data_IF_726537388417
#
_entry.id   IF_726537388417
#
_cell.length_a   1.000
_cell.length_b   1.000
_cell.length_c   1.000
_cell.angle_alpha   90.00
_cell.angle_beta   90.00
_cell.angle_gamma   90.00
#
_symmetry.space_group_name_H-M   'P 1'
#
loop_
_entity.id
_entity.type
_entity.pdbx_description
1 polymer ?
#
# COMPACT_ATOMS: atom_id res chain seq x y z
N UNK A 1 10.04 31.84 6.53
CA UNK A 1 9.82 31.44 8.03
C UNK A 1 11.64 31.21 8.92
N UNK A 2 11.46 32.20 8.98
CA UNK A 2 12.99 32.20 10.10
C UNK A 2 13.88 31.32 11.02
N UNK A 3 15.28 30.75 10.13
CA UNK A 3 15.72 30.35 11.08
C UNK A 3 15.85 30.55 12.57
N UNK A 4 15.10 30.52 13.58
CA UNK A 4 15.09 30.72 14.78
C UNK A 4 15.54 29.59 16.02
N UNK A 5 16.77 29.78 16.16
CA UNK A 5 18.05 28.64 16.64
C UNK A 5 16.91 28.12 17.70
N UNK A 6 16.35 26.74 17.23
CA UNK A 6 15.54 26.27 18.59
C UNK A 6 16.83 25.83 19.28
N UNK A 7 16.51 26.82 20.50
CA UNK A 7 17.64 25.78 21.80
C UNK A 7 17.52 24.47 21.67
N UNK A 8 18.15 23.64 21.62
CA UNK A 8 18.12 21.58 21.47
C UNK A 8 19.47 21.95 22.25
N UNK A 9 19.45 21.77 23.91
CA UNK A 9 20.07 21.12 25.30
C UNK A 9 19.74 19.46 25.00
N UNK A 10 21.18 18.78 25.16
CA UNK A 10 21.11 17.41 25.57
C UNK A 10 21.22 17.61 26.78
N UNK A 11 20.11 16.56 27.40
CA UNK A 11 19.88 16.33 29.27
C UNK A 11 19.89 14.35 29.03
N UNK A 12 20.05 13.72 30.16
CA UNK A 12 19.89 12.78 30.90
C UNK A 12 18.30 12.81 31.29
N UNK A 13 17.51 12.11 30.69
CA UNK A 13 15.97 12.17 31.20
C UNK A 13 15.34 11.02 32.04
N UNK A 14 14.99 11.08 33.04
CA UNK A 14 13.95 9.49 33.87
C UNK A 14 13.30 9.26 32.94
N UNK A 15 12.82 7.74 32.84
CA UNK A 15 12.43 7.73 31.62
C UNK A 15 10.67 7.47 32.59
N UNK A 16 10.12 7.73 33.72
CA UNK A 16 9.03 8.53 34.22
C UNK A 16 8.39 9.23 33.75
N UNK A 17 9.18 10.43 33.54
CA UNK A 17 8.77 11.92 33.26
C UNK A 17 8.54 11.88 31.90
N UNK A 18 8.87 10.80 31.06
CA UNK A 18 8.52 11.08 29.35
C UNK A 18 6.93 10.64 29.23
N UNK A 19 6.42 11.36 28.69
CA UNK A 19 5.00 11.36 28.46
C UNK A 19 4.51 10.66 26.50
N UNK A 20 3.85 9.97 25.77
CA UNK A 20 3.94 9.89 24.90
C UNK A 20 2.69 10.17 24.64
N UNK A 21 2.57 10.95 23.66
CA UNK A 21 1.25 11.54 23.43
C UNK A 21 0.56 10.91 22.33
N UNK A 22 0.82 9.99 21.71
CA UNK A 22 -0.02 9.32 20.67
C UNK A 22 1.09 8.05 20.44
N UNK A 23 0.60 6.36 20.98
CA UNK A 23 1.63 5.32 20.83
C UNK A 23 1.43 4.90 19.67
N UNK A 24 2.06 4.23 18.92
CA UNK A 24 2.18 3.32 17.42
C UNK A 24 2.48 2.24 18.26
N UNK A 25 1.41 1.69 17.09
CA UNK A 25 2.05 -0.19 17.38
C UNK A 25 3.12 -0.45 15.93
N UNK A 26 4.23 -1.38 16.79
CA UNK A 26 5.29 -1.40 15.62
C UNK A 26 4.97 -2.89 15.39
N UNK A 27 5.62 -3.17 14.62
CA UNK A 27 5.59 -4.84 14.12
C UNK A 27 6.78 -5.59 15.33
N UNK A 28 6.41 -6.79 16.09
CA UNK A 28 7.33 -6.86 17.17
C UNK A 28 8.77 -7.39 16.24
N UNK A 29 8.81 -7.93 15.42
CA UNK A 29 10.62 -8.32 14.78
C UNK A 29 11.14 -7.56 14.58
N UNK A 30 10.73 -5.69 14.08
CA UNK A 30 11.14 -4.80 13.81
C UNK A 30 11.83 -4.03 15.26
N UNK A 31 10.53 -4.24 16.19
CA UNK A 31 11.58 -3.88 18.16
C UNK A 31 12.54 -4.69 18.33
N UNK A 32 12.07 -5.75 18.18
CA UNK A 32 13.50 -6.71 18.60
C UNK A 32 14.23 -6.28 18.08
N UNK A 33 14.77 -6.26 17.16
CA UNK A 33 16.25 -5.74 16.09
C UNK A 33 16.52 -4.32 16.76
N UNK A 34 15.61 -3.53 17.14
CA UNK A 34 16.22 -2.33 17.68
C UNK A 34 16.32 -2.30 19.12
N UNK A 35 15.83 -2.82 19.88
CA UNK A 35 16.46 -3.60 21.08
C UNK A 35 17.67 -4.66 21.22
N UNK A 36 17.91 -5.11 20.20
CA UNK A 36 19.27 -6.38 20.12
C UNK A 36 20.68 -4.76 19.41
N UNK A 37 19.97 -3.84 18.39
CA UNK A 37 21.08 -2.92 18.77
C UNK A 37 21.48 -2.17 19.65
N UNK A 38 20.35 -1.29 20.58
CA UNK A 38 20.64 -0.52 21.65
C UNK A 38 21.51 -1.25 22.17
N UNK A 39 21.04 -2.40 22.94
CA UNK A 39 22.07 -3.65 24.07
C UNK A 39 23.20 -3.82 23.26
N UNK A 40 23.45 -4.36 21.64
CA UNK A 40 24.84 -4.27 21.54
C UNK A 40 25.89 -2.83 21.24
N UNK A 41 25.05 -1.92 21.04
CA UNK A 41 25.98 -0.54 20.16
C UNK A 41 25.53 0.40 20.98
N UNK A 42 24.72 0.83 22.14
CA UNK A 42 24.10 1.49 22.36
C UNK A 42 23.33 2.47 21.94
N UNK A 43 22.81 3.66 22.41
CA UNK A 43 22.20 4.76 21.85
C UNK A 43 23.23 5.76 20.94
N UNK A 44 22.85 5.82 19.70
CA UNK A 44 23.75 6.16 18.63
C UNK A 44 23.02 7.79 18.44
N UNK A 45 21.69 8.21 18.59
CA UNK A 45 21.13 9.45 18.46
C UNK A 45 19.80 9.56 19.79
N UNK A 46 20.22 10.85 20.50
CA UNK A 46 19.26 10.46 21.41
C UNK A 46 17.83 11.26 21.16
N UNK A 47 16.91 10.54 21.99
CA UNK A 47 15.17 10.79 21.69
C UNK A 47 15.06 12.40 21.55
N UNK A 48 13.96 12.89 21.26
CA UNK A 48 13.74 14.38 21.33
C UNK A 48 12.34 14.42 22.14
N UNK A 49 12.34 15.66 22.78
CA UNK A 49 11.29 15.64 23.98
C UNK A 49 11.11 17.19 24.11
N UNK A 50 9.82 17.77 24.25
CA UNK A 50 9.93 18.82 24.62
C UNK A 50 9.40 19.16 26.10
N UNK A 51 9.66 20.31 27.04
CA UNK A 51 9.47 20.07 28.05
C UNK A 51 7.63 20.73 28.25
N UNK A 52 7.45 20.29 29.14
CA UNK A 52 5.79 20.14 29.95
C UNK A 52 5.72 20.51 30.91
N UNK A 53 5.46 21.71 31.92
CA UNK A 53 5.55 21.96 33.25
C UNK A 53 4.05 21.36 33.76
N UNK A 54 4.34 20.36 35.23
CA UNK A 54 3.67 19.26 35.63
C UNK A 54 2.72 20.68 36.88
N UNK A 55 1.40 20.37 37.21
CA UNK A 55 0.67 21.69 38.02
C UNK A 55 1.73 21.45 39.04
N UNK A 56 2.42 20.36 39.73
CA UNK A 56 2.93 20.39 41.07
C UNK A 56 4.36 21.10 40.59
N UNK A 57 5.12 21.35 39.54
CA UNK A 57 6.08 22.13 39.42
C UNK A 57 7.27 21.05 38.58
N UNK A 58 6.99 19.64 38.78
CA UNK A 58 7.76 18.83 38.38
C UNK A 58 8.29 19.05 36.85
N UNK A 59 9.71 18.78 36.11
CA UNK A 59 9.73 18.55 34.83
C UNK A 59 8.81 17.57 34.02
N UNK A 60 8.11 17.44 33.38
CA UNK A 60 7.64 16.43 32.65
C UNK A 60 7.57 16.76 31.03
N UNK A 61 8.05 16.01 30.53
CA UNK A 61 8.80 15.84 29.23
C UNK A 61 7.87 15.04 27.75
N UNK A 62 7.43 15.52 26.86
CA UNK A 62 6.31 14.93 26.21
C UNK A 62 7.52 14.97 24.89
N UNK A 63 7.61 13.60 24.32
CA UNK A 63 8.37 12.93 23.24
C UNK A 63 7.61 13.39 21.89
N UNK A 64 9.35 13.54 21.30
CA UNK A 64 8.70 14.17 20.10
C UNK A 64 8.89 13.14 19.08
N UNK A 65 9.73 12.59 19.05
CA UNK A 65 10.37 11.63 18.11
C UNK A 65 11.51 10.31 19.28
N UNK A 66 11.28 9.07 18.86
CA UNK A 66 12.34 8.38 19.52
C UNK A 66 11.45 7.18 19.80
N UNK A 67 10.58 7.19 20.24
CA UNK A 67 9.37 5.62 20.66
C UNK A 67 9.81 4.84 20.70
N UNK A 68 10.72 3.92 19.91
CA UNK A 68 10.93 2.76 19.80
C UNK A 68 12.14 2.80 20.81
N UNK A 69 13.02 3.96 20.76
CA UNK A 69 14.06 4.16 21.67
C UNK A 69 14.16 4.41 23.04
N UNK A 70 12.72 4.87 22.84
CA UNK A 70 12.58 5.06 24.72
C UNK A 70 11.86 3.70 25.19
N UNK A 71 10.86 2.99 24.31
CA UNK A 71 10.36 1.47 24.40
C UNK A 71 11.39 0.58 24.51
N UNK A 72 12.79 0.08 24.09
CA UNK A 72 13.84 -0.55 24.22
C UNK A 72 14.55 -0.10 25.29
N UNK A 73 14.91 1.21 25.55
CA UNK A 73 15.20 1.47 26.97
C UNK A 73 14.55 0.65 28.40
N UNK A 74 13.23 1.31 28.13
CA UNK A 74 12.15 0.48 28.84
C UNK A 74 12.16 -1.22 28.89
N UNK A 75 12.31 -1.92 28.30
CA UNK A 75 12.75 -3.39 27.90
C UNK A 75 14.19 -3.72 28.91
N UNK A 76 15.11 -3.05 28.27
CA UNK A 76 16.37 -2.97 28.57
C UNK A 76 16.23 -3.39 29.99
N UNK A 77 15.48 -2.29 30.93
CA UNK A 77 15.51 -1.69 32.59
C UNK A 77 16.21 -1.23 32.73
N UNK A 78 16.83 0.33 31.33
CA UNK A 78 17.38 1.47 32.11
C UNK A 78 16.28 2.32 32.80
N UNK A 79 16.62 3.27 33.63
CA UNK A 79 15.89 4.21 34.30
C UNK A 79 15.90 5.43 33.92
N UNK A 80 16.68 6.19 32.81
CA UNK A 80 16.80 7.33 32.26
C UNK A 80 17.14 6.79 30.92
N UNK A 81 17.33 8.34 29.64
CA UNK A 81 17.84 7.58 28.60
C UNK A 81 18.40 9.13 28.08
N UNK A 82 19.53 9.03 27.21
CA UNK A 82 20.08 10.32 26.97
C UNK A 82 18.78 11.29 25.75
N UNK A 83 18.42 12.60 26.06
CA UNK A 83 17.59 12.89 25.05
C UNK A 83 17.59 14.38 24.97
N UNK A 84 17.35 14.89 23.28
CA UNK A 84 17.14 16.61 23.24
C UNK A 84 16.21 17.49 23.07
N UNK A 85 16.20 18.33 24.41
CA UNK A 85 15.26 19.02 24.96
C UNK A 85 15.05 20.05 23.80
N UNK A 86 14.28 20.22 23.23
CA UNK A 86 13.46 21.49 22.30
C UNK A 86 12.03 22.36 22.82
N UNK A 87 11.97 23.57 23.15
CA UNK A 87 10.88 23.88 23.39
C UNK A 87 9.87 24.33 22.21
N UNK A 88 8.70 23.88 21.81
CA UNK A 88 8.22 23.90 21.11
C UNK A 88 6.56 23.64 21.75
N UNK A 89 5.86 24.41 21.13
CA UNK A 89 4.45 24.08 21.12
C UNK A 89 3.84 23.40 20.87
N UNK A 90 2.81 22.76 21.60
CA UNK A 90 2.10 21.36 21.37
C UNK A 90 1.94 21.13 19.93
N UNK A 91 1.60 22.07 19.07
CA UNK A 91 1.33 21.70 17.51
C UNK A 91 2.46 21.50 16.75
N UNK A 92 4.16 21.97 17.21
CA UNK A 92 4.52 22.26 16.59
C UNK A 92 5.40 20.74 17.05
N UNK A 93 5.38 20.62 18.03
CA UNK A 93 5.87 18.85 18.34
C UNK A 93 4.92 17.98 17.84
N UNK A 94 3.69 17.67 17.56
CA UNK A 94 2.99 17.24 16.60
C UNK A 94 4.07 17.09 15.31
N UNK A 95 3.88 18.49 14.77
CA UNK A 95 4.17 19.00 13.34
C UNK A 95 5.74 17.88 13.08
N UNK A 96 6.51 18.10 13.98
CA UNK A 96 7.84 17.91 14.23
C UNK A 96 8.19 16.23 14.07
N UNK A 97 7.10 15.48 14.80
CA UNK A 97 6.76 14.26 15.12
C UNK A 97 5.92 13.84 13.23
N UNK A 98 5.33 14.18 13.03
CA UNK A 98 4.71 14.07 11.51
C UNK A 98 5.66 14.03 10.53
N UNK A 99 6.68 15.49 10.70
CA UNK A 99 7.35 15.32 9.37
C UNK A 99 8.50 14.18 9.36
N UNK A 100 9.09 13.95 11.28
CA UNK A 100 10.36 12.74 10.91
C UNK A 100 9.68 11.37 10.44
N UNK A 101 8.56 11.20 10.62
CA UNK A 101 8.15 9.36 9.68
C UNK A 101 7.72 10.39 8.65
N UNK A 102 7.12 11.39 7.88
CA UNK A 102 7.31 11.42 6.24
C UNK A 102 8.54 11.28 5.93
N UNK A 103 9.55 12.00 6.46
CA UNK A 103 10.70 11.56 6.10
C UNK A 103 11.51 10.50 6.06
N UNK A 104 11.14 9.39 7.00
CA UNK A 104 12.03 7.76 6.49
C UNK A 104 11.03 7.44 5.20
N UNK A 105 12.28 6.46 5.03
CA UNK A 105 11.90 5.56 3.69
C UNK A 105 11.11 4.76 3.33
N UNK A 106 10.69 3.96 5.00
CA UNK A 106 9.26 3.56 4.47
C UNK A 106 8.07 4.10 5.90
N UNK A 107 7.79 5.12 5.39
CA UNK A 107 6.77 5.75 6.30
C UNK A 107 5.61 4.57 5.78
N UNK A 108 4.76 4.22 7.41
CA UNK A 108 3.66 3.56 7.07
C UNK A 108 2.42 3.73 5.85
N UNK A 109 1.98 3.52 5.22
CA UNK A 109 0.92 4.31 4.60
C UNK A 109 -0.57 4.83 5.18
N UNK A 110 -0.87 4.47 6.46
CA UNK A 110 -1.00 4.95 7.52
C UNK A 110 -1.14 6.05 8.20
N UNK A 111 -0.10 5.59 8.60
CA UNK A 111 0.22 6.58 9.49
C UNK A 111 0.01 8.40 9.29
N UNK A 112 0.69 8.30 7.53
CA UNK A 112 0.71 9.38 6.96
C UNK A 112 -0.76 10.28 6.95
N UNK A 113 -1.80 9.50 6.24
CA UNK A 113 -2.78 9.90 6.45
C UNK A 113 -3.58 10.19 7.77
N UNK A 114 -3.64 9.37 8.72
CA UNK A 114 -3.95 9.71 10.19
C UNK A 114 -3.18 11.07 10.62
N UNK A 115 -2.13 11.65 10.12
CA UNK A 115 -1.31 12.60 10.38
C UNK A 115 -2.06 13.66 9.62
N UNK A 116 -2.48 13.88 8.60
CA UNK A 116 -2.87 14.53 7.61
C UNK A 116 -4.85 14.98 8.20
N UNK A 117 -4.91 13.54 8.67
CA UNK A 117 -6.79 14.31 8.85
C UNK A 117 -6.96 14.98 10.36
N UNK A 118 -5.48 14.63 11.29
CA UNK A 118 -5.56 15.00 12.32
C UNK A 118 -4.81 16.57 11.93
N UNK A 119 -4.53 16.95 11.18
CA UNK A 119 -4.37 18.38 11.06
C UNK A 119 -5.47 19.21 10.31
N UNK A 120 -6.11 18.75 9.23
CA UNK A 120 -7.47 18.85 9.13
C UNK A 120 -8.16 19.24 10.67
N UNK A 121 -8.65 18.36 11.18
CA UNK A 121 -9.52 18.61 12.47
C UNK A 121 -8.57 19.60 13.38
N UNK A 122 -7.57 19.94 13.61
CA UNK A 122 -7.20 21.18 14.37
C UNK A 122 -7.55 22.50 13.48
N UNK A 123 -8.23 22.43 12.41
CA UNK A 123 -8.41 23.58 11.87
C UNK A 123 -7.29 23.84 10.53
N UNK A 124 -6.28 23.31 10.26
CA UNK A 124 -5.38 23.38 9.19
C UNK A 124 -5.89 23.48 7.71
N UNK A 125 -5.78 24.90 7.57
CA UNK A 125 -6.20 24.56 5.46
C UNK A 125 -5.21 23.63 4.77
N UNK A 126 -5.56 23.51 3.73
CA UNK A 126 -4.67 22.44 2.70
C UNK A 126 -3.76 22.84 2.35
N UNK A 127 -3.52 24.17 2.26
CA UNK A 127 -2.25 24.64 1.80
C UNK A 127 -1.20 24.42 3.15
N UNK A 128 -1.61 24.82 3.81
CA UNK A 128 -1.00 25.23 5.50
C UNK A 128 -0.26 23.35 5.78
N UNK A 129 -1.31 22.85 5.62
CA UNK A 129 -0.88 21.19 5.52
C UNK A 129 0.17 21.06 4.76
N UNK A 130 0.33 21.15 3.29
CA UNK A 130 1.04 20.58 2.27
C UNK A 130 2.61 21.57 2.78
N UNK A 131 2.35 22.95 2.88
CA UNK A 131 3.61 23.32 3.87
C UNK A 131 4.13 22.62 5.12
N UNK A 132 3.14 22.21 6.01
CA UNK A 132 3.93 21.58 7.34
C UNK A 132 4.14 20.70 6.90
N UNK A 133 3.50 19.24 5.73
CA UNK A 133 4.08 18.07 5.43
C UNK A 133 5.04 18.16 4.45
N UNK A 134 5.48 19.06 3.81
CA UNK A 134 6.18 18.77 2.76
C UNK A 134 5.60 18.15 1.44
N UNK A 135 4.27 17.89 1.34
CA UNK A 135 3.59 17.57 0.40
C UNK A 135 2.99 18.30 -0.74
N UNK A 136 2.58 18.09 -1.71
CA UNK A 136 2.31 18.55 -2.70
C UNK A 136 0.51 18.99 -2.60
N UNK A 137 0.05 20.35 -2.37
CA UNK A 137 -1.58 20.98 -2.22
C UNK A 137 -2.27 19.86 -3.06
N UNK A 138 -2.43 19.36 -3.90
CA UNK A 138 -2.93 18.57 -4.91
C UNK A 138 -2.74 17.26 -4.04
N UNK A 139 -1.66 16.71 -3.67
CA UNK A 139 -2.00 15.47 -2.87
C UNK A 139 -2.84 15.43 -1.49
N UNK A 140 -2.33 16.23 -0.70
CA UNK A 140 -3.05 16.54 0.62
C UNK A 140 -4.83 16.63 -0.04
N UNK A 141 -5.11 17.49 -0.48
CA UNK A 141 -6.22 17.76 -1.37
C UNK A 141 -6.78 16.27 -1.58
N UNK A 142 -6.28 15.31 -2.62
CA UNK A 142 -6.73 14.16 -3.07
C UNK A 142 -7.03 13.26 -1.77
N UNK A 143 -5.94 12.96 -0.98
CA UNK A 143 -5.61 11.94 0.34
C UNK A 143 -7.36 12.40 1.21
N UNK A 144 -7.30 13.99 1.65
CA UNK A 144 -8.67 14.42 2.12
C UNK A 144 -9.97 14.19 1.40
N UNK A 145 -9.93 14.16 -0.01
CA UNK A 145 -11.50 14.11 -0.55
C UNK A 145 -11.23 12.14 -0.13
N UNK A 146 -10.57 11.64 -0.51
CA UNK A 146 -10.57 10.14 -0.48
C UNK A 146 -11.22 9.99 0.90
N UNK A 147 -10.30 10.23 2.55
CA UNK A 147 -10.74 10.30 3.50
C UNK A 147 -11.85 10.77 3.61
N UNK A 148 -12.58 11.70 3.14
CA UNK A 148 -14.04 11.92 3.46
C UNK A 148 -15.18 11.29 2.47
N UNK A 149 -14.66 10.52 1.74
CA UNK A 149 -15.78 9.45 1.05
C UNK A 149 -15.42 8.26 1.43
N UNK A 150 -14.85 7.70 2.69
CA UNK A 150 -14.66 6.48 3.41
C UNK A 150 -13.78 5.96 2.49
N UNK A 151 -12.79 5.97 1.56
CA UNK A 151 -12.03 5.13 0.54
C UNK A 151 -10.99 4.66 1.10
N UNK A 152 -10.79 4.00 2.15
CA UNK A 152 -9.71 3.21 3.01
C UNK A 152 -9.39 2.87 2.74
N UNK A 153 -9.75 1.45 1.45
CA UNK A 153 -9.59 0.85 0.13
C UNK A 153 -8.66 1.25 -0.99
N UNK A 154 -9.12 1.99 -1.00
CA UNK A 154 -8.27 2.92 -2.29
C UNK A 154 -6.76 4.19 -1.88
N UNK A 155 -7.32 4.58 -0.59
CA UNK A 155 -6.39 5.03 0.29
C UNK A 155 -4.66 4.58 0.00
N UNK A 156 -5.36 2.97 1.09
CA UNK A 156 -4.02 2.51 1.04
C UNK A 156 -3.21 1.66 -0.13
N UNK A 157 -4.26 1.54 -1.32
CA UNK A 157 -3.32 1.46 -2.36
C UNK A 157 -2.94 2.50 -3.00
N UNK A 158 -3.24 3.75 -3.11
CA UNK A 158 -2.71 4.76 -3.44
C UNK A 158 -1.16 4.74 -2.65
N UNK A 159 -0.97 5.05 -1.45
CA UNK A 159 -0.25 5.34 -0.33
C UNK A 159 1.23 4.28 -0.48
N UNK A 160 0.51 2.91 -1.29
CA UNK A 160 1.50 2.13 -1.19
C UNK A 160 2.46 2.21 -2.84
N UNK A 161 1.59 2.89 -3.66
CA UNK A 161 2.37 3.28 -5.27
C UNK A 161 1.34 2.23 -6.05
N UNK A 162 0.54 1.38 -5.83
CA UNK A 162 -0.14 0.69 -6.67
C UNK A 162 -1.34 0.71 -7.63
N UNK A 163 -1.46 2.16 -7.10
CA UNK A 163 -2.61 2.85 -7.65
C UNK A 163 -2.14 4.43 -8.03
N UNK A 164 -1.84 5.21 -8.92
CA UNK A 164 -2.11 6.41 -9.26
C UNK A 164 -3.10 7.09 -8.13
N UNK A 165 -2.93 8.51 -7.37
CA UNK A 165 -3.79 8.89 -6.47
C UNK A 165 -5.10 9.77 -7.64
N UNK A 166 -4.80 10.17 -9.13
CA UNK A 166 -5.66 10.88 -9.59
C UNK A 166 -6.55 9.13 -10.11
N UNK A 167 -6.49 8.54 -10.27
CA UNK A 167 -7.00 7.46 -10.46
C UNK A 167 -7.99 6.87 -9.62
N UNK A 168 -7.48 7.11 -8.70
CA UNK A 168 -7.98 6.23 -7.08
C UNK A 168 -9.38 7.62 -7.20
N UNK A 169 -9.14 8.89 -7.12
CA UNK A 169 -9.95 9.66 -7.14
C UNK A 169 -11.08 10.12 -8.10
N UNK A 170 -10.84 9.28 -9.35
CA UNK A 170 -11.90 8.98 -10.39
C UNK A 170 -12.49 7.87 -9.72
N UNK A 171 -11.83 6.85 -9.68
CA UNK A 171 -13.01 5.69 -8.99
C UNK A 171 -13.97 5.92 -7.97
N UNK A 172 -13.02 7.20 -6.83
CA UNK A 172 -13.67 7.16 -5.69
C UNK A 172 -15.08 7.78 -6.06
N UNK A 173 -14.94 8.90 -7.17
CA UNK A 173 -16.00 10.14 -7.92
C UNK A 173 -16.99 9.65 -8.71
N UNK A 174 -16.67 7.97 -9.18
CA UNK A 174 -17.66 7.35 -10.17
C UNK A 174 -18.74 6.66 -8.99
N UNK A 175 -20.10 7.08 -9.43
CA UNK A 175 -21.13 6.00 -8.77
C UNK A 175 -22.04 4.92 -9.18
N UNK A 176 -21.31 4.36 -10.18
CA UNK A 176 -21.50 3.24 -10.89
C UNK A 176 -20.57 2.31 -11.35
N UNK A 177 -20.50 0.94 -11.18
CA UNK A 177 -20.01 0.23 -11.57
C UNK A 177 -19.37 0.49 -13.09
N UNK A 178 -20.21 0.95 -13.79
CA UNK A 178 -19.95 1.50 -15.36
C UNK A 178 -18.82 2.74 -15.26
N UNK A 179 -19.25 3.59 -14.92
CA UNK A 179 -18.49 4.83 -15.03
C UNK A 179 -17.26 4.48 -14.13
N UNK A 180 -17.23 3.31 -12.96
CA UNK A 180 -15.79 3.21 -12.70
C UNK A 180 -14.82 2.52 -14.04
N UNK A 181 -15.52 1.67 -14.74
CA UNK A 181 -14.65 0.87 -15.57
C UNK A 181 -14.35 1.85 -16.81
N UNK A 182 -15.32 2.90 -17.14
CA UNK A 182 -14.89 4.24 -17.61
C UNK A 182 -13.65 4.48 -17.30
N UNK A 183 -13.70 5.64 -16.09
CA UNK A 183 -12.66 5.59 -15.29
C UNK A 183 -11.13 5.01 -15.11
N UNK A 184 -11.27 3.38 -15.37
CA UNK A 184 -10.12 2.56 -15.50
C UNK A 184 -9.64 3.07 -17.02
N UNK A 185 -10.08 3.14 -18.35
CA UNK A 185 -10.21 3.25 -19.15
C UNK A 185 -9.47 4.43 -19.61
N UNK A 186 -9.77 5.25 -19.11
CA UNK A 186 -9.70 6.97 -18.99
C UNK A 186 -7.82 6.79 -18.45
N UNK A 187 -7.54 6.49 -17.47
CA UNK A 187 -6.63 5.88 -16.82
C UNK A 187 -5.72 5.38 -17.54
N UNK A 188 -5.84 4.46 -18.60
CA UNK A 188 -4.87 3.22 -18.78
C UNK A 188 -4.79 4.36 -20.32
N UNK A 189 -5.62 4.70 -21.09
CA UNK A 189 -5.74 5.49 -22.42
C UNK A 189 -4.27 6.71 -22.07
N UNK A 190 -4.56 7.49 -21.18
CA UNK A 190 -3.78 8.81 -20.68
C UNK A 190 -2.28 7.95 -19.84
N UNK A 191 -1.92 6.67 -20.07
CA UNK A 191 -1.11 6.23 -19.47
C UNK A 191 -0.65 5.88 -18.21
N UNK A 192 -1.50 6.94 -17.21
CA UNK A 192 -1.59 7.08 -15.87
C UNK A 192 -1.53 5.55 -15.10
N UNK A 193 -1.78 4.69 -15.99
CA UNK A 193 -2.46 3.09 -15.24
C UNK A 193 -2.07 2.28 -16.09
N UNK A 194 -0.85 1.34 -16.02
CA UNK A 194 -0.67 0.33 -16.98
C UNK A 194 0.25 -0.41 -16.51
N UNK A 195 0.28 -2.23 -17.08
CA UNK A 195 1.06 -3.37 -16.77
C UNK A 195 0.16 -3.88 -14.85
N UNK A 196 0.67 -3.71 -13.96
CA UNK A 196 0.83 -4.00 -13.09
C UNK A 196 -0.11 -3.26 -12.01
N UNK A 197 0.17 -1.85 -12.28
CA UNK A 197 -0.80 -1.17 -11.71
C UNK A 197 -2.10 -1.79 -11.69
N UNK A 198 -2.61 -1.81 -13.31
CA UNK A 198 -3.99 -1.73 -13.63
C UNK A 198 -4.36 -2.86 -12.99
N UNK A 199 -3.56 -4.32 -12.95
CA UNK A 199 -3.98 -5.80 -12.08
C UNK A 199 -4.01 -5.12 -11.00
N UNK A 200 -3.32 -4.09 -9.97
CA UNK A 200 -4.02 -3.50 -8.63
C UNK A 200 -5.06 -3.03 -8.58
N UNK A 201 -5.44 -1.93 -9.38
CA UNK A 201 -6.20 -1.72 -9.40
C UNK A 201 -8.11 -2.32 -9.80
N UNK A 202 -7.61 -3.15 -10.28
CA UNK A 202 -8.96 -4.02 -10.65
C UNK A 202 -9.28 -4.68 -9.44
N UNK A 203 -7.62 -5.27 -8.49
CA UNK A 203 -8.14 -6.01 -7.60
C UNK A 203 -8.40 -5.36 -6.68
N UNK A 204 -8.39 -3.91 -6.02
CA UNK A 204 -9.23 -3.59 -5.07
C UNK A 204 -10.18 -3.07 -5.48
N UNK A 205 -10.80 -2.42 -6.82
CA UNK A 205 -11.81 -2.79 -6.89
C UNK A 205 -13.34 -3.69 -7.02
N UNK A 206 -12.25 -4.58 -6.96
CA UNK A 206 -13.27 -5.81 -6.83
C UNK A 206 -13.61 -6.48 -5.43
N UNK A 207 -12.16 -5.88 -4.38
CA UNK A 207 -12.37 -6.24 -3.14
C UNK A 207 -13.59 -5.03 -2.10
N UNK A 208 -13.27 -3.29 -3.19
CA UNK A 208 -14.62 -2.71 -2.85
C UNK A 208 -15.55 -2.92 -2.74
N UNK A 209 -16.04 -3.34 -4.08
CA UNK A 209 -17.42 -4.16 -4.21
C UNK A 209 -17.78 -5.30 -2.93
N UNK A 210 -16.79 -6.26 -3.22
CA UNK A 210 -17.25 -7.48 -1.94
C UNK A 210 -17.35 -6.83 -1.19
N UNK A 211 -16.29 -5.99 -0.25
CA UNK A 211 -15.85 -6.10 1.03
C UNK A 211 -16.66 -4.00 1.71
N UNK A 212 -16.86 -4.10 0.75
CA UNK A 212 -16.78 -1.79 0.94
C UNK A 212 -15.74 -1.21 0.66
N UNK A 213 -15.81 0.15 1.20
CA UNK A 213 -14.82 0.97 1.25
C UNK A 213 -13.62 1.06 2.43
N UNK A 214 -14.05 0.37 3.48
CA UNK A 214 -13.51 0.57 4.73
C UNK A 214 -12.40 -0.76 5.03
N UNK A 215 -11.46 -0.74 5.41
CA UNK A 215 -10.38 -1.72 5.62
C UNK A 215 -10.67 -2.64 7.25
N UNK A 216 -11.49 -1.81 7.63
CA UNK A 216 -11.44 -2.14 9.02
C UNK A 216 -12.51 -3.60 9.25
N UNK A 217 -12.54 -4.39 9.87
CA UNK A 217 -13.33 -5.45 10.37
C UNK A 217 -14.72 -4.81 11.13
N UNK A 218 -15.28 -4.42 10.52
CA UNK A 218 -16.79 -3.92 10.89
C UNK A 218 -17.36 -5.44 10.74
N UNK A 219 -18.28 -5.54 12.14
CA UNK A 219 -18.73 -6.42 12.20
C UNK A 219 -19.54 -6.76 10.51
N UNK A 220 -19.69 -8.34 10.02
CA UNK A 220 -20.68 -7.67 8.85
C UNK A 220 -21.54 -7.08 8.92
N UNK A 221 -22.07 -6.38 8.00
CA UNK A 221 -23.22 -5.93 8.15
C UNK A 221 -24.57 -7.04 7.90
N UNK A 222 -25.21 -7.62 8.78
CA UNK A 222 -26.04 -8.67 8.50
C UNK A 222 -26.07 -8.79 7.54
N UNK A 223 -26.03 -9.64 6.55
CA UNK A 223 -25.90 -9.90 5.32
C UNK A 223 -27.40 -9.60 4.73
N UNK A 224 -27.35 -8.92 4.06
CA UNK A 224 -28.68 -8.32 3.75
C UNK A 224 -29.42 -9.59 3.15
N UNK A 225 -30.83 -9.64 3.84
CA UNK A 225 -31.77 -11.05 3.36
C UNK A 225 -31.05 -11.21 1.94
N UNK A 226 -30.55 -12.65 1.79
CA UNK A 226 -30.72 -13.14 0.35
C UNK A 226 -32.26 -12.88 -0.49
N UNK A 227 -31.98 -11.99 -0.48
CA UNK A 227 -33.00 -11.41 -2.15
C UNK A 227 -32.92 -12.61 -3.07
N UNK A 228 -33.98 -12.51 -3.81
CA UNK A 228 -34.05 -13.44 -4.72
C UNK A 228 -33.70 -12.95 -6.00
N UNK A 229 -33.78 -11.23 -6.00
CA UNK A 229 -33.03 -10.44 -6.77
C UNK A 229 -31.45 -10.61 -6.60
N UNK A 230 -30.99 -10.82 -5.24
CA UNK A 230 -29.00 -10.93 -5.29
C UNK A 230 -28.96 -12.56 -5.43
N UNK A 231 -29.83 -13.39 -5.65
CA UNK A 231 -29.09 -14.39 -5.52
C UNK A 231 -29.46 -14.67 -7.97
N UNK A 232 -30.04 -13.51 -8.44
CA UNK A 232 -30.21 -13.55 -9.79
C UNK A 232 -29.06 -13.18 -10.24
N UNK A 233 -28.90 -12.26 -9.44
CA UNK A 233 -27.63 -11.51 -9.88
C UNK A 233 -26.26 -12.17 -9.90
N UNK A 234 -26.43 -12.84 -9.21
CA UNK A 234 -24.64 -13.36 -8.49
C UNK A 234 -25.10 -15.06 -9.49
N UNK A 235 -25.76 -15.71 -9.87
CA UNK A 235 -26.01 -16.72 -10.54
C UNK A 235 -25.60 -15.88 -12.33
N UNK A 236 -26.15 -14.69 -12.92
CA UNK A 236 -26.27 -14.16 -13.92
C UNK A 236 -24.65 -14.20 -14.31
N UNK A 237 -23.68 -13.41 -13.16
CA UNK A 237 -22.66 -13.08 -12.76
C UNK A 237 -21.71 -14.67 -13.16
N UNK A 238 -22.16 -15.39 -12.77
CA UNK A 238 -21.35 -16.75 -12.28
C UNK A 238 -21.52 -17.24 -13.62
N UNK A 239 -23.00 -17.43 -14.75
CA UNK A 239 -23.20 -17.59 -15.84
C UNK A 239 -22.10 -16.75 -17.47
N UNK A 240 -21.99 -15.60 -16.77
CA UNK A 240 -21.21 -15.09 -17.44
C UNK A 240 -19.84 -15.34 -17.72
N UNK A 241 -19.58 -15.18 -16.16
CA UNK A 241 -17.99 -15.82 -15.99
C UNK A 241 -17.74 -16.98 -16.63
N UNK A 242 -18.44 -18.29 -16.76
CA UNK A 242 -18.15 -19.90 -17.55
C UNK A 242 -18.53 -19.35 -18.60
N UNK A 243 -19.23 -18.42 -19.57
CA UNK A 243 -19.59 -18.53 -20.71
C UNK A 243 -18.13 -17.72 -21.30
N UNK A 244 -17.36 -16.89 -20.81
CA UNK A 244 -16.31 -16.66 -20.79
C UNK A 244 -15.00 -16.96 -20.40
N UNK A 245 -14.72 -18.01 -19.57
CA UNK A 245 -13.92 -19.18 -20.36
C UNK A 245 -14.58 -19.70 -20.98
N UNK A 246 -15.30 -20.62 -21.44
CA UNK A 246 -15.49 -21.42 -22.72
C UNK A 246 -15.20 -20.67 -23.98
N UNK A 247 -15.37 -19.40 -24.17
CA UNK A 247 -14.79 -18.86 -25.17
C UNK A 247 -13.39 -18.48 -25.36
N UNK A 248 -12.54 -18.55 -23.87
CA UNK A 248 -11.02 -18.33 -24.10
C UNK A 248 -10.60 -19.73 -24.17
N UNK A 249 -11.57 -21.17 -24.18
CA UNK A 249 -10.83 -22.14 -23.93
C UNK A 249 -10.97 -22.79 -25.24
N UNK A 250 -11.94 -22.55 -26.74
CA UNK A 250 -12.73 -22.82 -27.30
C UNK A 250 -11.32 -21.38 -28.55
N UNK A 251 -10.54 -20.44 -28.20
CA UNK A 251 -9.74 -19.99 -28.52
C UNK A 251 -8.26 -20.04 -28.86
N UNK A 252 -8.00 -20.60 -27.37
CA UNK A 252 -6.55 -21.38 -27.10
C UNK A 252 -7.05 -22.66 -27.84
N UNK A 253 -7.74 -23.49 -27.95
CA UNK A 253 -7.87 -24.89 -28.81
C UNK A 253 -8.05 -24.45 -30.41
N UNK A 254 -8.44 -23.56 -30.98
CA UNK A 254 -8.38 -23.05 -32.54
C UNK A 254 -6.73 -22.32 -32.44
N UNK A 255 -6.11 -21.74 -31.68
CA UNK A 255 -4.68 -21.10 -31.97
C UNK A 255 -3.64 -22.40 -31.57
N UNK A 256 -4.12 -23.79 -30.77
CA UNK A 256 -3.44 -24.95 -30.59
C UNK A 256 -3.37 -25.78 -31.84
N UNK A 257 -4.67 -25.71 -32.27
CA UNK A 257 -4.61 -26.45 -33.64
C UNK A 257 -4.11 -25.81 -34.87
N UNK A 258 -4.22 -24.41 -34.73
CA UNK A 258 -3.45 -24.22 -36.23
C UNK A 258 -1.78 -24.07 -35.93
N UNK A 259 -1.54 -24.03 -34.54
CA UNK A 259 0.19 -23.99 -34.26
C UNK A 259 -0.17 -25.89 -34.65
N UNK A 260 -0.50 -26.80 -34.25
CA UNK A 260 -0.25 -28.15 -34.41
C UNK A 260 -0.08 -27.76 -36.25
N UNK A 261 -0.46 -27.47 -36.87
CA UNK A 261 -0.82 -28.20 -38.34
C UNK A 261 0.32 -27.05 -39.00
N UNK A 262 0.41 -26.48 -38.94
CA UNK A 262 1.94 -25.75 -39.02
C UNK A 262 3.24 -25.81 -38.83
N UNK A 263 3.44 -27.04 -37.59
CA UNK A 263 4.36 -27.81 -36.91
C UNK A 263 4.46 -29.05 -37.53
N UNK A 264 3.48 -29.53 -38.13
CA UNK A 264 3.62 -30.41 -39.16
C UNK A 264 3.76 -30.54 -40.27
N UNK A 265 3.26 -29.07 -41.24
CA UNK A 265 3.56 -29.20 -42.42
C UNK A 265 4.97 -28.51 -42.51
N UNK A 266 5.81 -27.89 -41.43
CA UNK A 266 7.52 -27.41 -41.12
C UNK A 266 8.41 -29.37 -40.75
N UNK A 267 7.49 -29.36 -40.30
CA UNK A 267 8.50 -31.10 -39.68
C UNK A 267 8.31 -31.88 -40.66
N UNK A 268 7.77 -31.88 -41.98
CA UNK A 268 7.61 -32.93 -42.84
C UNK A 268 8.37 -32.39 -43.67
N UNK A 269 9.67 -31.19 -43.47
CA UNK A 269 10.38 -31.20 -44.39
C UNK A 269 11.89 -31.74 -44.39
N UNK A 270 12.33 -32.85 -44.91
CA UNK A 270 13.70 -33.37 -44.67
C UNK A 270 15.04 -31.95 -44.24
N UNK A 271 14.74 -31.21 -44.71
CA UNK A 271 15.68 -30.11 -44.47
C UNK A 271 15.64 -29.31 -43.21
N UNK A 272 14.46 -28.55 -43.06
CA UNK A 272 14.06 -28.31 -42.04
C UNK A 272 14.58 -29.15 -40.82
N UNK A 273 14.11 -30.25 -40.64
CA UNK A 273 14.35 -31.59 -39.73
C UNK A 273 15.64 -31.62 -39.61
N UNK A 274 16.69 -31.07 -40.27
CA UNK A 274 17.91 -31.65 -40.37
C UNK A 274 18.84 -30.64 -39.82
N UNK A 275 18.18 -29.19 -40.60
CA UNK A 275 18.53 -28.49 -39.84
C UNK A 275 18.67 -27.92 -38.60
N UNK A 276 17.43 -28.44 -37.97
CA UNK A 276 17.05 -28.17 -36.47
C UNK A 276 18.31 -29.49 -35.46
N UNK A 277 18.20 -30.47 -36.23
CA UNK A 277 19.11 -31.29 -35.68
C UNK A 277 20.50 -30.46 -35.09
N UNK A 278 20.82 -30.22 -36.59
CA UNK A 278 22.54 -29.75 -36.70
C UNK A 278 22.78 -28.21 -35.55
N UNK A 279 21.34 -27.30 -34.83
CA UNK A 279 21.55 -26.59 -33.88
C UNK A 279 20.89 -26.81 -32.83
N UNK A 280 20.57 -28.05 -32.44
CA UNK A 280 19.83 -28.71 -31.39
C UNK A 280 18.86 -28.37 -30.90
N UNK A 281 17.87 -27.43 -31.69
CA UNK A 281 16.81 -27.31 -31.65
C UNK A 281 15.32 -28.38 -31.54
N UNK A 282 15.52 -30.05 -32.13
CA UNK A 282 14.65 -30.61 -32.47
C UNK A 282 13.77 -30.90 -31.02
N UNK A 283 13.71 -30.83 -29.96
CA UNK A 283 12.65 -30.92 -28.45
C UNK A 283 11.53 -30.05 -28.85
N UNK A 284 10.61 -30.92 -28.44
CA UNK A 284 9.03 -29.87 -28.92
C UNK A 284 8.40 -30.32 -27.17
N UNK A 285 7.47 -29.27 -26.19
CA UNK A 285 6.91 -30.09 -25.25
C UNK A 285 5.96 -31.18 -25.78
N UNK A 286 5.89 -32.04 -24.81
CA UNK A 286 5.25 -33.49 -24.89
C UNK A 286 3.60 -32.92 -25.50
N UNK A 287 3.08 -32.62 -24.86
CA UNK A 287 1.22 -32.50 -25.27
C UNK A 287 1.85 -31.70 -26.55
N UNK A 288 2.57 -30.77 -27.39
CA UNK A 288 2.64 -30.61 -28.80
C UNK A 288 3.15 -32.29 -29.72
N UNK A 289 4.03 -32.25 -29.34
CA UNK A 289 4.88 -33.33 -29.37
C UNK A 289 3.80 -34.55 -30.02
N UNK A 290 2.86 -34.80 -28.83
CA UNK A 290 2.08 -36.27 -29.07
C UNK A 290 1.01 -35.87 -30.28
N UNK A 291 0.28 -34.65 -30.21
CA UNK A 291 -0.60 -34.33 -31.26
C UNK A 291 0.35 -34.39 -32.75
N UNK A 292 1.53 -33.70 -32.82
CA UNK A 292 2.24 -33.24 -34.06
C UNK A 292 2.61 -35.06 -34.42
N UNK A 293 2.82 -35.30 -33.66
CA UNK A 293 3.71 -36.89 -34.10
C UNK A 293 2.36 -38.44 -34.54
N UNK A 294 1.88 -38.57 -32.94
CA UNK A 294 0.31 -38.97 -33.05
C UNK A 294 0.01 -39.59 -34.61
N UNK A 295 -0.51 -38.47 -35.16
CA UNK A 295 -1.09 -38.29 -37.02
C UNK A 295 0.15 -39.42 -37.59
N UNK A 296 1.37 -39.79 -37.49
CA UNK A 296 2.66 -40.36 -38.40
C UNK A 296 2.65 -41.88 -38.15
N UNK A 297 1.76 -42.54 -37.60
CA UNK A 297 1.47 -43.86 -37.23
C UNK A 297 0.06 -44.50 -37.40
N UNK A 298 -0.25 -43.18 -38.68
CA UNK A 298 -1.52 -44.35 -39.23
C UNK A 298 -2.17 -44.30 -40.62
N UNK A 299 -0.74 -44.87 -41.23
CA UNK A 299 -0.66 -45.25 -42.62
C UNK A 299 -0.52 -46.91 -42.63
#
# INVERSE_FOLDING_TARGET
MSKEHLSSELKIIPLECIEILNTRERNGRVFDEIVGNIKNIGLKKPITVTPRPDADGSERYLLICGEGRLKAYKTLGESSIPAMVVSVSDEDAFLMSLAENIARRQCRPLELLAGIEQLREQGYDKKTIAQKTGLSVDYVYGILQLLKSGEERLLVAVESGRIPLNAALAIAGAGSDTEVQTALQDAYESGKLRGKQLIHARRVIERRRSLGRSIARGTPRKAGVLTSSSLIRSYQKEVERQKLMVKKAEFAQQRLLFVIEALRQLLSDDNFTNLLRAEGLDTLPKYVAERVWAGAHTT
#
